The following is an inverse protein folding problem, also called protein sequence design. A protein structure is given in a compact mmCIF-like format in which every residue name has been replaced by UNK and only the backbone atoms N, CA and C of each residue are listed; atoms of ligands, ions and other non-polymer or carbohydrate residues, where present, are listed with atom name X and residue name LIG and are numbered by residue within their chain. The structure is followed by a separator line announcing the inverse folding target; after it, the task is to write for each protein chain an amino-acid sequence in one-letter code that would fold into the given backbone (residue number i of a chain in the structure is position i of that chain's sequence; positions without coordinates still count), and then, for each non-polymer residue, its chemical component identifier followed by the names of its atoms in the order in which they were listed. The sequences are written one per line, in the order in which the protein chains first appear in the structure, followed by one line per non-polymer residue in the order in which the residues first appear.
data_IF_521661464630
#
_entry.id   IF_521661464630
#
_cell.length_a   1.000
_cell.length_b   1.000
_cell.length_c   1.000
_cell.angle_alpha   90.00
_cell.angle_beta   90.00
_cell.angle_gamma   90.00
#
_symmetry.space_group_name_H-M   'P 1'
#
loop_
_entity.id
_entity.type
_entity.pdbx_description
1 polymer ?
#
# COMPACT_ATOMS: atom_id res chain seq x y z
N UNK A 1 12.33 -7.33 17.98
CA UNK A 1 14.00 -6.60 17.76
C UNK A 1 14.63 -7.11 16.97
N UNK A 2 14.66 -6.89 15.75
CA UNK A 2 15.69 -7.30 14.33
C UNK A 2 16.94 -6.60 14.91
N UNK A 3 18.52 -7.12 14.22
CA UNK A 3 19.64 -6.70 14.26
C UNK A 3 19.80 -6.77 13.63
N UNK A 4 20.91 -5.63 12.33
CA UNK A 4 21.28 -5.71 11.40
C UNK A 4 22.62 -6.31 11.40
N UNK A 5 22.85 -7.42 11.32
CA UNK A 5 23.49 -8.57 10.78
C UNK A 5 24.92 -8.14 9.83
N UNK A 6 24.65 -7.97 8.98
CA UNK A 6 25.18 -7.33 7.22
C UNK A 6 26.13 -6.36 7.36
N UNK A 7 26.21 -5.44 8.06
CA UNK A 7 27.04 -4.58 8.30
C UNK A 7 28.18 -4.29 9.18
N UNK A 8 28.00 -5.17 10.41
CA UNK A 8 28.72 -5.45 11.42
C UNK A 8 28.34 -4.37 12.56
N UNK A 9 27.54 -3.60 12.11
CA UNK A 9 27.10 -2.40 13.09
C UNK A 9 26.19 -3.07 13.89
N UNK A 10 25.36 -3.35 15.06
CA UNK A 10 24.60 -3.62 16.07
C UNK A 10 23.93 -2.50 15.91
N UNK A 11 23.01 -2.16 15.31
CA UNK A 11 21.78 -0.96 15.26
C UNK A 11 20.55 -1.63 15.52
N UNK A 12 20.03 -1.25 16.56
CA UNK A 12 18.62 -1.95 17.36
C UNK A 12 17.93 -1.40 16.24
N UNK A 13 16.82 -2.07 15.73
CA UNK A 13 15.40 -1.57 15.17
C UNK A 13 14.34 -1.82 15.41
N UNK A 14 13.04 -1.10 15.28
CA UNK A 14 11.86 -0.98 16.10
C UNK A 14 12.04 0.08 16.75
N UNK A 15 10.86 0.09 17.77
CA UNK A 15 10.73 1.30 18.66
C UNK A 15 11.54 1.07 19.92
N UNK A 16 12.56 2.28 19.88
CA UNK A 16 13.86 2.38 20.60
C UNK A 16 13.09 2.77 21.98
N UNK A 17 12.03 3.72 22.19
CA UNK A 17 11.58 4.08 23.24
C UNK A 17 10.21 4.72 22.84
N UNK A 18 9.32 4.80 24.19
CA UNK A 18 8.27 5.16 23.84
C UNK A 18 7.69 6.09 25.14
N UNK A 19 7.25 7.44 25.48
CA UNK A 19 6.57 8.14 26.06
C UNK A 19 5.12 8.27 26.22
N UNK A 20 4.64 8.36 27.31
CA UNK A 20 2.90 8.61 27.56
C UNK A 20 3.21 10.38 27.74
N UNK A 21 2.19 11.57 26.78
CA UNK A 21 1.98 12.37 27.28
C UNK A 21 1.28 12.83 27.98
N UNK A 22 1.28 13.34 29.46
CA UNK A 22 0.49 13.43 30.52
C UNK A 22 0.58 12.59 31.63
N UNK A 23 1.78 11.68 31.30
CA UNK A 23 2.12 10.80 32.77
C UNK A 23 2.24 9.70 32.81
N UNK A 24 2.83 8.70 33.17
CA UNK A 24 2.04 7.33 33.21
C UNK A 24 3.35 6.45 32.33
N UNK A 25 3.54 5.23 32.70
CA UNK A 25 4.27 4.32 31.84
C UNK A 25 2.81 2.80 31.55
N UNK A 26 4.46 2.73 30.40
CA UNK A 26 3.67 1.38 29.73
C UNK A 26 4.04 0.14 30.61
N UNK A 27 3.11 -0.65 30.81
CA UNK A 27 3.32 -1.57 31.90
C UNK A 27 3.63 -2.71 31.27
N UNK A 28 3.06 -2.89 29.83
CA UNK A 28 3.07 -4.06 29.16
C UNK A 28 3.24 -4.17 27.99
N UNK A 29 4.08 -4.84 26.91
CA UNK A 29 4.02 -4.50 25.31
C UNK A 29 3.89 -5.97 24.80
N UNK A 30 2.92 -5.92 23.72
CA UNK A 30 2.78 -6.76 23.18
C UNK A 30 3.38 -6.69 21.88
N UNK A 31 3.72 -7.89 21.16
CA UNK A 31 4.30 -7.99 20.04
C UNK A 31 3.69 -8.61 18.97
N UNK A 32 2.72 -8.57 17.78
CA UNK A 32 2.66 -9.02 16.43
C UNK A 32 3.19 -9.13 15.87
N UNK A 33 4.16 -10.12 15.04
CA UNK A 33 4.16 -10.54 13.71
C UNK A 33 3.38 -9.86 12.70
N UNK A 34 3.86 -10.00 11.31
CA UNK A 34 2.82 -9.60 9.82
C UNK A 34 1.82 -11.32 10.32
N UNK A 35 0.76 -11.17 11.15
CA UNK A 35 0.26 -12.30 11.45
C UNK A 35 -1.21 -12.26 10.45
N UNK A 36 -1.19 -12.89 9.51
CA UNK A 36 -1.90 -12.51 8.07
C UNK A 36 -1.85 -11.77 7.43
N UNK A 37 -0.92 -11.32 7.50
CA UNK A 37 -0.64 -10.41 6.23
C UNK A 37 -0.03 -11.05 4.68
N UNK A 38 0.33 -12.54 5.29
CA UNK A 38 0.72 -13.75 4.53
C UNK A 38 -0.76 -13.99 3.78
N UNK A 39 -1.99 -13.90 4.09
CA UNK A 39 -2.85 -14.65 3.94
C UNK A 39 -3.45 -13.91 2.24
N UNK A 40 -2.80 -13.00 1.82
CA UNK A 40 -2.97 -12.24 1.08
C UNK A 40 -2.05 -11.92 -0.06
N UNK A 41 -1.00 -12.74 -0.12
CA UNK A 41 0.43 -12.46 -0.49
C UNK A 41 0.65 -12.46 -2.12
N UNK A 42 1.09 -11.36 -2.56
CA UNK A 42 1.46 -11.30 -4.13
C UNK A 42 1.94 -12.63 -4.72
N UNK A 43 1.11 -13.34 -5.41
CA UNK A 43 2.15 -14.51 -6.01
C UNK A 43 3.48 -14.00 -6.79
N UNK A 44 3.86 -12.76 -7.09
CA UNK A 44 5.38 -12.66 -8.05
C UNK A 44 6.17 -11.72 -6.69
N UNK A 45 5.58 -11.40 -5.66
CA UNK A 45 6.34 -10.46 -5.13
C UNK A 45 6.75 -11.18 -3.82
N UNK A 46 5.74 -11.89 -3.62
CA UNK A 46 6.14 -13.09 -2.54
C UNK A 46 6.00 -12.33 -1.15
N UNK A 47 7.30 -12.15 -0.24
CA UNK A 47 7.40 -11.85 1.09
C UNK A 47 7.87 -10.30 0.98
N UNK A 48 8.54 -10.18 -0.15
CA UNK A 48 8.65 -8.54 -0.64
C UNK A 48 7.87 -7.72 -0.75
N UNK A 49 6.31 -8.31 -1.15
CA UNK A 49 5.30 -7.64 -1.03
C UNK A 49 4.72 -6.61 0.20
N UNK A 50 4.44 -5.57 0.21
CA UNK A 50 4.04 -5.27 1.55
C UNK A 50 2.69 -5.73 2.37
N UNK A 51 2.63 -6.93 2.81
CA UNK A 51 1.72 -7.64 2.98
C UNK A 51 1.62 -7.41 4.50
N UNK A 52 0.41 -7.55 4.77
CA UNK A 52 0.42 -7.02 6.51
C UNK A 52 -0.67 -5.87 6.65
N UNK A 53 -0.57 -5.08 5.27
CA UNK A 53 -1.25 -3.53 5.49
C UNK A 53 -2.89 -4.17 5.88
N UNK A 54 -3.67 -3.60 5.89
CA UNK A 54 -5.29 -3.58 6.48
C UNK A 54 -6.21 -4.00 5.26
N UNK A 55 -6.14 -3.19 4.20
CA UNK A 55 -6.61 -3.77 2.77
C UNK A 55 -6.02 -4.74 2.24
N UNK A 56 -4.84 -5.78 1.77
CA UNK A 56 -4.50 -6.63 1.75
C UNK A 56 -4.60 -7.51 2.05
N UNK A 57 -4.65 -7.46 3.85
CA UNK A 57 -5.28 -9.07 4.81
C UNK A 57 -6.56 -8.77 4.79
N UNK A 58 -7.87 -8.47 4.34
CA UNK A 58 -8.98 -8.28 3.50
C UNK A 58 -9.21 -8.70 1.82
N UNK A 59 -8.41 -8.55 1.61
CA UNK A 59 -7.93 -8.99 0.03
C UNK A 59 -9.07 -7.90 -0.89
N UNK A 60 -8.48 -7.02 -0.23
CA UNK A 60 -9.64 -5.62 -0.88
C UNK A 60 -8.71 -5.31 -2.30
N UNK A 61 -7.34 -5.33 -2.58
CA UNK A 61 -6.40 -5.40 -4.06
C UNK A 61 -7.36 -6.38 -4.61
N UNK A 62 -7.91 -7.62 -4.61
CA UNK A 62 -7.89 -8.63 -5.30
C UNK A 62 -8.93 -8.92 -6.30
N UNK A 63 -8.71 -8.63 -7.74
CA UNK A 63 -9.89 -8.83 -8.71
C UNK A 63 -11.33 -8.76 -7.93
N UNK A 64 -11.04 -10.77 -7.72
CA UNK A 64 -12.49 -10.64 -7.42
C UNK A 64 -13.41 -10.33 -5.94
N UNK A 65 -12.71 -9.06 -5.59
CA UNK A 65 -13.08 -8.98 -3.84
C UNK A 65 -14.69 -8.05 -4.70
N UNK A 66 -15.62 -8.67 -3.87
CA UNK A 66 -16.88 -8.18 -3.93
C UNK A 66 -16.67 -6.51 -3.11
N UNK A 67 -17.05 -5.56 -3.96
CA UNK A 67 -16.97 -4.52 -3.53
C UNK A 67 -18.36 -3.66 -3.59
N UNK A 68 -19.84 -4.48 -3.25
CA UNK A 68 -21.13 -3.58 -3.98
C UNK A 68 -21.65 -3.32 -2.40
N UNK A 69 -21.11 -3.53 -1.19
CA UNK A 69 -21.69 -2.97 -0.73
C UNK A 69 -20.83 -1.85 -0.24
N UNK A 70 -19.43 -1.27 -0.75
CA UNK A 70 -18.81 -0.09 -0.83
C UNK A 70 -19.62 1.47 -1.19
N UNK A 71 -19.72 2.17 -0.71
CA UNK A 71 -20.21 3.55 -1.15
C UNK A 71 -19.63 4.49 -2.45
N UNK A 72 -20.09 5.09 -3.26
CA UNK A 72 -19.27 5.34 -4.81
C UNK A 72 -18.83 6.74 -3.91
N UNK A 73 -17.47 6.90 -4.74
CA UNK A 73 -16.82 8.03 -4.42
C UNK A 73 -15.30 7.67 -5.38
N UNK A 74 -14.43 8.80 -5.07
CA UNK A 74 -13.36 9.62 -6.32
C UNK A 74 -12.34 9.99 -5.96
N UNK A 75 -11.18 8.92 -6.04
CA UNK A 75 -10.01 9.77 -5.28
C UNK A 75 -9.18 11.20 -5.65
N UNK A 76 -10.54 11.75 -6.69
CA UNK A 76 -9.82 13.02 -6.75
C UNK A 76 -10.79 13.99 -5.75
N UNK A 77 -11.58 13.78 -5.08
CA UNK A 77 -12.60 14.37 -3.67
C UNK A 77 -11.74 14.18 -3.03
N UNK A 78 -10.94 13.85 -2.21
CA UNK A 78 -9.79 13.11 -1.31
C UNK A 78 -10.39 13.14 -0.42
N UNK A 79 -9.60 13.44 1.13
CA UNK A 79 -9.94 12.87 2.56
C UNK A 79 -9.93 14.26 3.20
N UNK A 80 -11.52 14.62 3.59
CA UNK A 80 -11.62 16.08 4.32
C UNK A 80 -10.62 16.12 6.00
N UNK A 81 -10.41 14.90 6.48
CA UNK A 81 -9.08 15.04 7.52
C UNK A 81 -8.26 13.65 7.13
N UNK A 82 -7.46 13.74 7.95
CA UNK A 82 -6.17 12.97 7.91
C UNK A 82 -6.61 11.69 8.17
N UNK A 83 -6.62 10.55 7.04
CA UNK A 83 -6.96 9.19 7.33
C UNK A 83 -6.55 8.45 5.72
N UNK A 84 -7.05 7.12 5.72
CA UNK A 84 -6.64 6.26 4.61
C UNK A 84 -8.21 5.90 4.00
N UNK A 85 -8.17 5.90 2.57
CA UNK A 85 -9.08 5.37 1.82
C UNK A 85 -8.61 4.64 0.57
N UNK A 86 -9.24 3.56 0.43
CA UNK A 86 -9.18 2.40 -0.53
C UNK A 86 -10.19 2.53 -1.78
N UNK A 87 -10.10 2.90 -2.86
CA UNK A 87 -10.66 2.86 -3.71
C UNK A 87 -10.38 1.70 -4.70
N UNK A 88 -11.42 1.37 -5.34
CA UNK A 88 -11.68 -0.09 -6.63
C UNK A 88 -12.08 0.99 -7.83
N UNK A 89 -12.02 0.34 -8.97
CA UNK A 89 -12.34 0.38 -10.30
C UNK A 89 -12.14 -0.25 -10.98
N UNK A 90 -13.43 -0.86 -12.03
CA UNK A 90 -12.66 -1.73 -13.27
C UNK A 90 -12.97 -0.86 -14.30
N UNK A 91 -11.86 -1.26 -15.18
CA UNK A 91 -11.38 -0.29 -16.41
C UNK A 91 -11.27 -1.44 -17.14
N UNK A 92 -12.50 -1.46 -18.63
CA UNK A 92 -12.83 -2.53 -19.74
C UNK A 92 -11.72 -2.08 -20.67
N UNK A 93 -11.43 -3.00 -21.39
CA UNK A 93 -10.27 -2.88 -22.11
C UNK A 93 -10.68 -3.55 -23.39
N UNK A 94 -11.10 -3.19 -24.26
CA UNK A 94 -11.61 -3.47 -25.29
C UNK A 94 -10.32 -3.58 -26.69
N UNK A 95 -9.77 -4.65 -26.58
CA UNK A 95 -8.79 -4.78 -27.26
C UNK A 95 -8.73 -5.95 -28.51
N UNK A 96 -8.42 -5.65 -29.70
CA UNK A 96 -8.31 -6.86 -30.64
C UNK A 96 -7.43 -8.03 -30.43
N UNK A 97 -8.06 -9.28 -30.38
CA UNK A 97 -6.97 -10.31 -30.53
C UNK A 97 -5.77 -10.40 -31.00
N UNK A 98 -4.74 -10.75 -30.31
CA UNK A 98 -3.16 -10.59 -31.01
C UNK A 98 -2.52 -9.44 -30.65
N UNK A 99 -3.10 -8.07 -30.41
CA UNK A 99 -2.30 -6.59 -29.60
C UNK A 99 -2.03 -6.91 -28.80
N UNK A 100 -0.77 -6.74 -28.44
CA UNK A 100 -0.13 -6.14 -27.01
C UNK A 100 0.17 -4.98 -27.10
N UNK A 101 -0.65 -4.29 -26.00
CA UNK A 101 -0.37 -3.23 -25.45
C UNK A 101 0.23 -2.47 -24.47
N UNK A 102 0.96 -1.95 -24.30
CA UNK A 102 1.98 -0.76 -23.18
C UNK A 102 0.66 -0.23 -22.49
N UNK A 103 0.71 -0.50 -21.51
CA UNK A 103 -0.43 0.26 -20.39
C UNK A 103 0.16 1.09 -19.79
N UNK A 104 -0.45 2.40 -19.00
CA UNK A 104 0.49 2.89 -18.47
C UNK A 104 -0.71 3.80 -17.03
N UNK A 105 0.02 4.10 -15.85
CA UNK A 105 -0.85 4.71 -14.93
C UNK A 105 -0.06 6.02 -14.48
N UNK A 106 -0.85 6.82 -14.74
CA UNK A 106 -0.14 8.35 -14.33
C UNK A 106 -0.78 8.64 -13.23
N UNK A 107 -0.25 9.03 -11.49
CA UNK A 107 -0.79 9.29 -10.81
C UNK A 107 -0.62 10.74 -10.90
N UNK A 108 -1.32 11.96 -10.32
CA UNK A 108 -1.08 13.24 -10.25
C UNK A 108 -1.42 14.19 -9.27
N UNK A 109 -1.05 14.42 -7.98
CA UNK A 109 -1.46 15.37 -7.38
C UNK A 109 -1.31 16.97 -7.82
N UNK A 110 -2.30 17.58 -6.37
CA UNK A 110 -2.31 19.25 -6.51
C UNK A 110 -0.94 19.45 -6.09
N UNK A 111 -0.83 20.50 -6.46
CA UNK A 111 0.65 21.14 -5.66
C UNK A 111 0.83 21.26 -4.65
N UNK A 112 1.18 20.96 -3.44
CA UNK A 112 1.53 20.69 -2.06
C UNK A 112 0.66 19.99 -1.64
N UNK A 113 0.24 19.26 -2.02
CA UNK A 113 -0.09 17.73 -1.52
C UNK A 113 0.28 16.93 -0.88
N UNK A 114 -0.26 16.61 0.35
CA UNK A 114 0.57 15.80 1.22
C UNK A 114 0.01 14.86 1.45
N UNK A 115 0.34 13.68 0.55
CA UNK A 115 -0.52 12.26 0.32
C UNK A 115 0.70 10.97 -0.11
N UNK A 116 -0.02 9.63 0.34
CA UNK A 116 0.91 8.45 -0.30
C UNK A 116 -0.34 8.01 -0.89
N UNK A 117 0.40 7.32 -1.91
CA UNK A 117 -0.74 6.35 -2.56
C UNK A 117 0.13 4.70 -3.03
N UNK A 118 -0.92 3.83 -2.81
CA UNK A 118 -0.01 2.61 -3.57
C UNK A 118 -1.27 1.94 -4.54
N UNK A 119 -0.94 1.86 -5.90
CA UNK A 119 -1.24 1.59 -7.29
C UNK A 119 -1.43 -0.28 -7.15
N UNK A 120 -2.63 -0.82 -7.28
CA UNK A 120 -2.68 -2.36 -7.44
C UNK A 120 -3.72 -2.22 -8.34
N UNK A 121 -3.21 -3.43 -9.29
CA UNK A 121 -3.81 -3.81 -10.37
C UNK A 121 -4.16 -5.34 -10.31
N UNK A 122 -5.45 -5.70 -10.42
CA UNK A 122 -5.17 -7.08 -10.89
C UNK A 122 -4.64 -8.21 -9.28
N UNK A 123 -4.85 -7.59 -8.30
CA UNK A 123 -3.87 -8.13 -7.24
C UNK A 123 -2.62 -7.96 -6.86
N UNK A 124 -2.09 -7.35 -7.42
CA UNK A 124 -0.64 -6.94 -8.01
C UNK A 124 -0.28 -5.35 -7.57
N UNK A 125 0.89 -5.40 -6.38
CA UNK A 125 0.94 -4.04 -5.89
C UNK A 125 2.03 -3.06 -7.25
N UNK A 126 1.93 -2.45 -8.29
CA UNK A 126 2.96 -1.50 -9.24
C UNK A 126 4.08 -0.89 -8.35
N UNK A 127 3.38 -0.07 -7.39
CA UNK A 127 4.54 0.84 -6.48
C UNK A 127 3.83 1.86 -5.71
N UNK A 128 4.31 2.26 -4.73
CA UNK A 128 3.86 3.67 -4.38
C UNK A 128 4.06 4.53 -4.96
N UNK A 129 3.12 5.94 -4.69
CA UNK A 129 3.42 7.54 -5.02
C UNK A 129 3.21 8.64 -3.81
N UNK A 130 4.77 8.62 -3.82
CA UNK A 130 4.92 9.71 -2.70
C UNK A 130 5.30 10.99 -3.36
N UNK A 131 4.42 12.01 -3.41
CA UNK A 131 5.07 12.93 -4.55
C UNK A 131 5.75 14.19 -4.44
N UNK A 132 6.12 14.46 -3.22
CA UNK A 132 7.26 15.27 -2.44
C UNK A 132 8.45 14.69 -1.96
N UNK A 133 8.69 13.08 -2.36
CA UNK A 133 10.05 12.22 -2.02
C UNK A 133 10.43 11.89 -3.60
N UNK A 134 9.16 11.92 -4.57
CA UNK A 134 10.30 11.29 -5.77
C UNK A 134 9.19 11.81 -6.99
N UNK A 135 10.11 11.98 -8.18
CA UNK A 135 9.09 12.21 -9.50
C UNK A 135 8.33 11.44 -10.19
N UNK A 136 8.26 9.94 -9.41
CA UNK A 136 7.56 9.13 -10.10
C UNK A 136 6.19 9.41 -10.40
N UNK A 137 5.54 9.57 -11.62
CA UNK A 137 4.58 10.08 -11.51
C UNK A 137 3.63 8.74 -12.78
N UNK A 138 4.80 8.06 -13.62
CA UNK A 138 4.15 6.85 -14.39
C UNK A 138 4.59 5.66 -13.65
N UNK A 139 3.55 4.46 -13.72
CA UNK A 139 3.71 3.41 -13.10
C UNK A 139 3.71 2.71 -14.59
N UNK A 140 4.27 1.60 -15.10
CA UNK A 140 4.16 0.90 -16.43
C UNK A 140 3.44 -0.01 -15.88
N UNK A 141 2.18 -0.29 -16.75
CA UNK A 141 1.75 -1.94 -16.22
C UNK A 141 2.58 -2.81 -17.12
N UNK A 142 2.06 -3.96 -16.87
CA UNK A 142 2.70 -4.95 -17.32
C UNK A 142 1.36 -5.33 -18.44
N UNK A 143 1.43 -5.68 -19.47
CA UNK A 143 0.35 -6.80 -20.69
C UNK A 143 0.91 -7.96 -20.47
#
# INVERSE_FOLDING_TARGET
MGKDETTGTLNPRGILNATLIGGGNFTSWKVAGNAGGEANIDPIRGPYSEGGLHAERLGWHLSGFDDSAWANGSPETGLSEAGASFYRTVVPLNLPRGIDVSLGFVLNAPPGATLRAQLYVNGYMFGKFVPWIGNQIVFPGQS
#
